data_IF_858845151327
#
_entry.id   IF_858845151327
#
_cell.length_a   1.000
_cell.length_b   1.000
_cell.length_c   1.000
_cell.angle_alpha   90.00
_cell.angle_beta   90.00
_cell.angle_gamma   90.00
#
_symmetry.space_group_name_H-M   'P 1'
#
loop_
_entity.id
_entity.type
_entity.pdbx_description
1 polymer ?
#
# COMPACT_ATOMS: atom_id res chain seq x y z
N UNK A 1 19.84 27.56 0.65
CA UNK A 1 20.36 26.18 1.31
C UNK A 1 19.51 25.17 0.76
N UNK A 2 19.82 24.35 -0.05
CA UNK A 2 19.47 23.28 -0.54
C UNK A 2 19.09 22.06 0.19
N UNK A 3 17.78 22.53 0.54
CA UNK A 3 16.91 21.49 1.63
C UNK A 3 16.18 20.57 0.62
N UNK A 4 17.50 19.29 -0.27
CA UNK A 4 16.84 18.09 -0.41
C UNK A 4 16.01 17.01 1.02
N UNK A 5 15.13 16.72 0.26
CA UNK A 5 14.06 16.85 1.56
C UNK A 5 13.98 15.26 2.18
N UNK A 6 15.45 14.41 1.89
CA UNK A 6 15.59 13.40 2.30
C UNK A 6 15.09 12.03 1.79
N UNK A 7 14.01 12.51 0.62
CA UNK A 7 12.99 11.63 0.28
C UNK A 7 13.67 10.73 -0.77
N UNK A 8 13.54 9.62 -0.52
CA UNK A 8 14.17 7.97 -1.05
C UNK A 8 12.74 7.54 -2.32
N UNK A 9 13.07 7.58 -3.31
CA UNK A 9 11.62 6.97 -4.46
C UNK A 9 11.98 5.81 -4.95
N UNK A 10 11.09 4.67 -4.33
CA UNK A 10 11.49 3.08 -4.91
C UNK A 10 10.64 3.36 -6.70
N UNK A 11 12.01 3.23 -7.49
CA UNK A 11 11.56 3.48 -9.18
C UNK A 11 10.54 2.15 -9.30
N UNK A 12 9.95 2.10 -10.10
CA UNK A 12 8.63 1.16 -10.41
C UNK A 12 9.12 -0.30 -10.92
N UNK A 13 9.90 -0.06 -12.24
CA UNK A 13 10.36 -1.61 -12.48
C UNK A 13 11.42 -2.64 -11.09
N UNK A 14 11.59 -1.49 -9.91
CA UNK A 14 11.83 -2.05 -8.98
C UNK A 14 10.85 -2.93 -8.00
N UNK A 15 9.80 -2.27 -7.96
CA UNK A 15 8.62 -2.43 -6.72
C UNK A 15 7.99 -3.09 -7.70
N UNK A 16 7.97 -3.30 -9.27
CA UNK A 16 7.17 -4.58 -9.90
C UNK A 16 8.24 -5.83 -9.71
N UNK A 17 9.70 -6.05 -9.67
CA UNK A 17 10.20 -7.13 -9.67
C UNK A 17 10.09 -7.42 -8.53
N UNK A 18 10.13 -6.63 -7.30
CA UNK A 18 10.08 -6.98 -6.02
C UNK A 18 8.80 -8.09 -5.57
N UNK A 19 7.61 -7.37 -5.93
CA UNK A 19 6.37 -7.72 -6.04
C UNK A 19 5.80 -9.14 -6.42
N UNK A 20 6.96 -9.34 -7.54
CA UNK A 20 6.39 -10.54 -8.40
C UNK A 20 7.76 -11.56 -7.51
N UNK A 21 8.77 -11.04 -7.49
CA UNK A 21 9.92 -11.93 -6.51
C UNK A 21 9.18 -12.50 -5.44
N UNK A 22 8.51 -11.95 -4.31
CA UNK A 22 7.57 -12.47 -3.30
C UNK A 22 6.51 -13.01 -3.92
N UNK A 23 6.14 -13.17 -4.73
CA UNK A 23 4.64 -14.04 -5.17
C UNK A 23 3.49 -13.60 -4.97
N UNK A 24 3.30 -12.36 -5.08
CA UNK A 24 1.76 -11.55 -4.21
C UNK A 24 0.84 -11.95 -5.19
N UNK A 25 0.11 -12.77 -3.99
CA UNK A 25 -1.49 -13.76 -5.03
C UNK A 25 -2.34 -12.72 -4.46
N UNK A 26 -3.38 -13.22 -5.12
CA UNK A 26 -4.92 -11.88 -4.92
C UNK A 26 -4.90 -12.47 -2.97
N UNK A 27 -5.33 -13.51 -2.55
CA UNK A 27 -5.73 -14.13 -1.51
C UNK A 27 -4.60 -13.60 -0.03
N UNK A 28 -3.44 -13.04 -1.03
CA UNK A 28 -2.59 -11.82 0.68
C UNK A 28 -2.80 -10.90 1.46
N UNK A 29 -2.43 -10.93 2.09
CA UNK A 29 -2.62 -9.56 2.52
C UNK A 29 -1.10 -8.76 2.72
N UNK A 30 -0.94 -7.71 2.24
CA UNK A 30 -0.18 -6.63 1.66
C UNK A 30 0.57 -5.73 3.02
N UNK A 31 1.08 -5.37 3.87
CA UNK A 31 1.47 -4.42 4.19
C UNK A 31 2.81 -4.14 4.28
N UNK A 32 3.14 -3.10 3.61
CA UNK A 32 3.95 -1.25 3.60
C UNK A 32 4.21 -0.51 4.45
N UNK A 33 4.96 -0.63 5.39
CA UNK A 33 5.29 -0.10 6.62
C UNK A 33 5.97 1.35 6.90
N UNK A 34 5.95 1.33 5.65
CA UNK A 34 6.96 2.95 4.88
C UNK A 34 6.79 3.03 3.69
N UNK A 35 5.52 3.67 3.38
CA UNK A 35 4.89 3.58 2.19
C UNK A 35 5.21 4.39 1.20
N UNK A 36 5.62 5.64 1.78
CA UNK A 36 6.15 6.62 0.78
C UNK A 36 5.06 7.49 -0.06
N UNK A 37 5.29 7.04 -1.21
CA UNK A 37 4.20 7.98 -2.43
C UNK A 37 3.13 6.12 -2.83
N UNK A 38 3.36 5.42 -2.38
CA UNK A 38 2.81 3.88 -2.03
C UNK A 38 2.67 2.92 -3.54
N UNK A 39 4.24 2.88 -4.26
CA UNK A 39 4.89 2.76 -5.23
C UNK A 39 4.27 0.76 -5.17
N UNK A 40 4.68 0.44 -3.76
CA UNK A 40 4.81 -0.92 -3.96
C UNK A 40 3.26 -1.59 -3.48
N UNK A 41 2.70 -0.99 -2.80
CA UNK A 41 1.07 -0.98 -2.75
C UNK A 41 0.39 -1.29 -4.15
N UNK A 42 0.60 -0.35 -4.60
CA UNK A 42 -0.17 -0.22 -6.65
C UNK A 42 0.80 -1.61 -7.18
N UNK A 43 2.15 -1.77 -7.18
CA UNK A 43 2.39 -2.98 -7.75
C UNK A 43 2.31 -4.54 -7.11
N UNK A 44 1.57 -3.95 -5.92
CA UNK A 44 1.04 -5.50 -5.14
C UNK A 44 -0.61 -5.60 -5.73
N UNK A 45 -1.25 -4.66 -5.90
CA UNK A 45 -2.36 -4.72 -6.16
C UNK A 45 -2.55 -4.74 -7.86
N UNK A 46 -1.82 -4.42 -8.62
CA UNK A 46 -1.73 -4.88 -10.11
C UNK A 46 -1.79 -5.93 -10.11
N UNK A 47 -0.85 -6.93 -9.47
CA UNK A 47 -0.37 -8.54 -9.52
C UNK A 47 -1.74 -9.25 -8.77
N UNK A 48 -2.24 -8.28 -8.22
CA UNK A 48 -3.60 -9.14 -7.42
C UNK A 48 -4.36 -9.16 -8.27
N UNK A 49 -4.89 -8.09 -8.92
CA UNK A 49 -6.02 -7.71 -10.17
C UNK A 49 -5.64 -8.81 -10.68
N UNK A 50 -4.15 -8.76 -11.36
CA UNK A 50 -4.56 -10.42 -12.44
C UNK A 50 -4.04 -11.57 -12.55
N UNK A 51 -3.82 -11.72 -11.08
CA UNK A 51 -3.97 -13.19 -10.69
C UNK A 51 -5.82 -13.46 -10.09
N UNK A 52 -6.26 -12.39 -9.56
CA UNK A 52 -8.02 -12.48 -9.32
C UNK A 52 -8.65 -12.49 -10.63
N UNK A 53 -8.59 -12.28 -12.01
CA UNK A 53 -8.53 -12.59 -13.29
C UNK A 53 -9.86 -11.32 -13.05
N UNK A 54 -10.96 -12.27 -13.46
CA UNK A 54 -12.59 -12.26 -13.57
C UNK A 54 -13.37 -11.82 -12.69
N UNK A 55 -12.90 -12.60 -11.33
CA UNK A 55 -13.70 -12.27 -9.85
C UNK A 55 -13.79 -10.92 -9.23
N UNK A 56 -14.70 -10.62 -9.47
CA UNK A 56 -14.61 -8.42 -9.33
C UNK A 56 -14.99 -8.64 -7.38
N UNK A 57 -15.82 -9.72 -6.95
CA UNK A 57 -15.54 -10.14 -5.67
C UNK A 57 -13.95 -10.15 -5.24
N UNK A 58 -13.40 -10.77 -5.29
CA UNK A 58 -11.93 -10.64 -4.87
C UNK A 58 -11.46 -9.51 -5.39
N UNK A 59 -11.47 -8.60 -6.74
CA UNK A 59 -11.15 -7.35 -6.30
C UNK A 59 -11.58 -6.59 -5.85
N UNK A 60 -12.25 -6.41 -5.11
CA UNK A 60 -13.54 -5.60 -4.30
C UNK A 60 -12.80 -5.89 -2.75
N UNK A 61 -12.25 -7.04 -2.53
CA UNK A 61 -12.36 -7.42 -1.30
C UNK A 61 -10.36 -6.91 -1.53
N UNK A 62 -9.80 -6.70 -2.16
CA UNK A 62 -8.23 -6.51 -2.44
C UNK A 62 -8.57 -4.87 -2.31
N UNK A 63 -9.39 -4.43 -2.95
CA UNK A 63 -9.05 -2.79 -2.76
C UNK A 63 -9.67 -2.45 -1.55
N UNK A 64 -10.49 -3.04 -0.72
CA UNK A 64 -11.55 -2.45 0.13
C UNK A 64 -10.42 -2.97 1.84
N UNK A 65 -10.02 -4.26 1.50
CA UNK A 65 -9.12 -5.08 2.86
C UNK A 65 -7.69 -5.44 2.99
N UNK A 66 -6.94 -6.08 1.61
CA UNK A 66 -5.90 -6.22 1.30
C UNK A 66 -4.99 -5.69 1.65
N UNK A 67 -4.91 -4.21 1.10
CA UNK A 67 -3.77 -3.57 0.98
C UNK A 67 -3.67 -2.44 2.17
N UNK A 68 -2.52 -2.34 3.25
CA UNK A 68 -2.23 -1.96 4.36
C UNK A 68 -0.66 -1.01 4.38
N UNK A 69 -1.08 0.46 3.85
CA UNK A 69 0.17 1.20 3.89
C UNK A 69 0.50 2.16 5.38
N UNK A 70 1.79 2.54 6.14
CA UNK A 70 2.16 3.58 7.15
C UNK A 70 2.93 4.54 5.99
N UNK A 71 2.95 5.78 6.57
CA UNK A 71 3.64 6.84 6.01
C UNK A 71 3.68 8.25 7.17
N UNK A 72 4.92 8.03 7.44
CA UNK A 72 4.84 8.95 8.93
C UNK A 72 4.75 10.76 8.24
N UNK A 73 5.36 11.10 7.14
CA UNK A 73 5.87 12.17 6.69
C UNK A 73 4.52 12.56 5.82
N UNK A 74 3.89 13.65 6.45
CA UNK A 74 2.73 13.94 6.00
C UNK A 74 2.99 14.41 4.89
N UNK A 75 3.50 15.07 4.12
CA UNK A 75 3.77 15.25 2.56
C UNK A 75 3.89 13.68 1.29
N UNK A 76 4.83 13.02 1.85
CA UNK A 76 4.23 11.54 1.12
C UNK A 76 3.26 10.72 1.56
N UNK A 77 2.37 10.98 2.33
CA UNK A 77 1.62 10.53 2.75
C UNK A 77 0.12 10.73 2.18
N UNK A 78 -0.06 12.49 1.59
CA UNK A 78 -0.69 12.91 0.99
C UNK A 78 -0.53 12.74 -0.34
N UNK A 79 0.65 12.62 -0.98
CA UNK A 79 0.68 12.11 -2.18
C UNK A 79 0.48 10.26 -2.47
N UNK A 80 0.81 9.49 -1.61
CA UNK A 80 0.38 8.35 -1.54
C UNK A 80 -0.95 8.13 -1.29
N UNK A 81 -1.76 8.72 -0.37
CA UNK A 81 -3.31 8.71 -0.50
C UNK A 81 -3.53 9.19 -1.50
N UNK A 82 -3.44 9.80 -2.27
CA UNK A 82 -3.87 10.21 -3.58
C UNK A 82 -3.42 9.16 -4.93
N UNK A 83 -2.72 8.71 -4.19
CA UNK A 83 -2.16 7.83 -5.83
C UNK A 83 -2.48 6.73 -5.50
N UNK A 84 -3.11 6.26 -4.25
CA UNK A 84 -4.16 4.64 -4.36
C UNK A 84 -5.73 5.23 -4.52
N UNK A 85 -6.23 6.33 -4.03
CA UNK A 85 -7.26 6.79 -4.88
C UNK A 85 -7.44 6.68 -5.80
N UNK A 86 -6.80 7.60 -7.00
CA UNK A 86 -6.20 7.66 -8.23
C UNK A 86 -6.18 6.01 -9.01
N UNK A 87 -5.81 4.85 -8.17
CA UNK A 87 -5.85 3.56 -8.95
C UNK A 87 -6.95 2.53 -8.41
N UNK A 88 -7.95 3.61 -7.44
CA UNK A 88 -8.78 3.03 -7.38
C UNK A 88 -9.00 1.60 -6.06
N UNK A 89 -7.71 2.05 -5.25
CA UNK A 89 -7.77 1.11 -4.08
C UNK A 89 -9.36 1.45 -3.13
N UNK A 90 -9.78 2.20 -3.22
CA UNK A 90 -11.31 2.15 -2.89
C UNK A 90 -11.49 2.59 -1.09
N UNK A 91 -10.77 2.21 -0.10
CA UNK A 91 -10.49 2.78 1.24
C UNK A 91 -9.13 3.40 1.75
N UNK A 92 -8.13 3.31 0.92
CA UNK A 92 -6.58 3.46 0.97
C UNK A 92 -6.83 3.34 2.65
N UNK A 93 -6.58 2.01 3.26
CA UNK A 93 -5.55 1.62 4.36
C UNK A 93 -4.73 1.53 4.65
N UNK A 94 -4.25 3.14 4.89
CA UNK A 94 -3.24 4.14 4.59
C UNK A 94 -3.42 5.08 5.87
N UNK A 95 -2.27 5.24 6.49
CA UNK A 95 -2.10 5.73 7.43
C UNK A 95 -1.10 6.83 7.59
N UNK A 96 -1.16 8.19 8.04
CA UNK A 96 -0.17 8.68 8.62
C UNK A 96 -0.13 8.57 10.31
N UNK A 97 1.33 7.46 10.22
CA UNK A 97 1.58 7.08 11.48
C UNK A 97 2.68 6.65 11.46
N UNK A 98 3.45 6.45 12.95
CA UNK A 98 5.01 5.63 13.01
C UNK A 98 4.22 4.02 12.94
N UNK A 99 5.27 3.68 12.11
CA UNK A 99 4.94 1.79 12.11
C UNK A 99 5.26 1.46 13.39
N UNK A 100 6.30 2.64 14.45
CA UNK A 100 6.20 1.60 15.96
C UNK A 100 5.58 2.07 16.67
N UNK A 101 4.58 3.33 16.45
CA UNK A 101 3.72 3.18 17.54
C UNK A 101 1.89 3.06 16.80
N UNK A 102 1.79 3.27 15.77
CA UNK A 102 0.75 2.55 14.59
C UNK A 102 -0.62 1.19 15.90
N UNK A 103 -1.65 1.81 16.02
CA UNK A 103 -2.44 0.90 17.31
C UNK A 103 -2.61 -0.54 16.41
N UNK A 104 -1.18 -1.08 16.68
CA UNK A 104 -1.47 -2.59 16.04
C UNK A 104 -3.14 -3.55 16.20
N UNK A 105 -3.44 -3.14 17.32
CA UNK A 105 -4.50 -4.16 17.76
C UNK A 105 -5.90 -3.54 16.52
N UNK A 106 -6.16 -2.33 16.25
CA UNK A 106 -6.76 -1.71 15.90
C UNK A 106 -6.51 -2.24 14.11
N UNK A 107 -5.58 -2.39 13.92
CA UNK A 107 -5.01 -2.94 12.49
C UNK A 107 -5.29 -4.47 12.76
N UNK A 108 -5.00 -4.76 13.45
CA UNK A 108 -5.31 -6.50 13.02
C UNK A 108 -6.86 -6.64 12.96
N UNK A 109 -7.91 -5.91 13.44
CA UNK A 109 -9.32 -5.99 13.68
C UNK A 109 -9.51 -6.67 14.83
N UNK A 110 -8.60 -6.13 16.16
CA UNK A 110 -8.82 -7.00 17.11
C UNK A 110 -10.49 -6.08 17.98
N UNK A 111 -10.93 -6.79 18.22
CA UNK A 111 -12.37 -6.32 18.83
C UNK A 111 -11.93 -6.17 20.41
N UNK A 112 -12.52 -4.77 20.79
CA UNK A 112 -12.11 -4.53 22.14
C UNK A 112 -12.86 -5.34 23.48
#
# INVERSE_FOLDING_TARGET
DGNTLGIVLTPEHITALMSALIDVGASDWVLDPTAGTASFLISAMHRMFKDAGDDEDMKEDIRTNRLHGIELQDKLFAIGATNMILRGDGKANFRRDSIFEAPLHEMRGDKR
#
